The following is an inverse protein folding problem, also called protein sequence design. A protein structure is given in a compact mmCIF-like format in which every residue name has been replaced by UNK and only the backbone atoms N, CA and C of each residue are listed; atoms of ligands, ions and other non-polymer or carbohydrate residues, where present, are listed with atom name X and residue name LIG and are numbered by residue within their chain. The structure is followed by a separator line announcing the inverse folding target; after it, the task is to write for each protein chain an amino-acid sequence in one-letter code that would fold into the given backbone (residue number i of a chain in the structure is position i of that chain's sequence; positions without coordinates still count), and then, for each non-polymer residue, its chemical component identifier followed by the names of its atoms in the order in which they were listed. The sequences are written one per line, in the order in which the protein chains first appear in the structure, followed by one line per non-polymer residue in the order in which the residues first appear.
data_IF_024562805819
#
_entry.id   IF_024562805819
#
_cell.length_a   1.000
_cell.length_b   1.000
_cell.length_c   1.000
_cell.angle_alpha   90.00
_cell.angle_beta   90.00
_cell.angle_gamma   90.00
#
_symmetry.space_group_name_H-M   'P 1'
#
loop_
_entity.id
_entity.type
_entity.pdbx_description
1 polymer ?
#
# COMPACT_ATOMS: atom_id res chain seq x y z
N UNK A 1 3.83 0.79 -9.24
CA UNK A 1 2.34 1.19 -8.29
C UNK A 1 2.68 0.55 -7.18
N UNK A 2 2.72 -1.32 -6.66
CA UNK A 2 2.80 -1.75 -5.77
C UNK A 2 3.70 -0.89 -4.64
N UNK A 3 5.06 -0.72 -5.03
CA UNK A 3 6.18 -0.16 -3.86
C UNK A 3 5.66 1.34 -3.79
N UNK A 4 5.07 2.16 -4.69
CA UNK A 4 4.37 3.26 -3.74
C UNK A 4 3.12 3.20 -3.26
N UNK A 5 2.48 2.33 -3.21
CA UNK A 5 1.20 2.14 -2.07
C UNK A 5 2.20 1.71 -0.99
N UNK A 6 3.62 0.80 -0.76
CA UNK A 6 3.84 0.21 -0.01
C UNK A 6 4.79 1.92 1.25
N UNK A 7 4.88 2.57 -0.24
CA UNK A 7 5.76 4.08 0.90
C UNK A 7 4.49 4.77 1.24
N UNK A 8 3.45 4.82 0.32
CA UNK A 8 2.37 5.71 1.01
C UNK A 8 1.77 4.99 2.27
N UNK A 9 1.67 4.13 1.98
CA UNK A 9 1.28 3.57 3.74
C UNK A 9 1.94 3.49 4.74
N UNK A 10 3.57 3.80 4.18
CA UNK A 10 4.46 3.89 5.28
C UNK A 10 4.68 5.00 5.76
N UNK A 11 4.32 5.83 5.15
CA UNK A 11 4.35 7.30 4.97
C UNK A 11 3.38 7.77 6.22
N UNK A 12 2.53 7.13 6.48
CA UNK A 12 1.24 7.51 7.00
C UNK A 12 1.03 6.84 8.25
N UNK A 13 1.76 5.72 8.12
CA UNK A 13 2.30 4.77 9.99
C UNK A 13 3.83 4.93 10.52
N UNK A 14 4.52 6.09 9.52
CA UNK A 14 5.73 5.96 10.09
C UNK A 14 6.51 4.98 10.34
N UNK A 15 6.21 3.54 10.09
CA UNK A 15 7.20 1.91 10.06
C UNK A 15 7.00 1.88 8.68
N UNK A 16 8.04 0.48 8.32
CA UNK A 16 7.43 0.09 7.24
C UNK A 16 6.28 -0.80 7.67
N UNK A 17 5.35 -0.69 6.55
CA UNK A 17 4.03 -1.31 6.41
C UNK A 17 3.93 -3.33 6.14
N UNK A 18 4.71 -3.52 5.21
CA UNK A 18 5.29 -4.90 5.30
C UNK A 18 6.52 -5.47 4.88
N UNK A 19 7.23 -5.60 6.36
CA UNK A 19 8.30 -6.21 6.54
C UNK A 19 8.86 -7.71 6.60
N UNK A 20 8.98 -8.29 5.44
CA UNK A 20 9.57 -9.94 5.73
C UNK A 20 11.38 -9.51 5.48
N UNK A 21 11.77 -10.65 6.30
CA UNK A 21 13.04 -11.18 6.33
C UNK A 21 12.99 -11.64 5.40
N UNK A 22 12.55 -12.27 4.63
CA UNK A 22 12.72 -13.71 3.56
C UNK A 22 11.48 -13.22 2.44
N UNK A 23 11.36 -14.04 1.38
CA UNK A 23 10.32 -13.98 0.18
C UNK A 23 9.20 -14.61 0.63
N UNK A 24 9.09 -15.48 1.45
CA UNK A 24 8.10 -16.26 2.05
C UNK A 24 7.75 -15.86 3.47
N UNK A 25 8.54 -14.92 4.32
CA UNK A 25 7.87 -14.28 5.26
C UNK A 25 7.24 -13.43 4.87
N UNK A 26 7.88 -12.40 3.13
CA UNK A 26 7.45 -11.18 2.91
C UNK A 26 5.83 -11.64 2.45
N UNK A 27 5.98 -12.62 1.70
CA UNK A 27 4.41 -13.17 1.16
C UNK A 27 3.40 -13.46 2.34
N UNK A 28 3.96 -14.07 3.53
CA UNK A 28 2.82 -14.18 4.76
C UNK A 28 2.60 -12.59 5.51
N UNK A 29 3.53 -11.67 5.23
CA UNK A 29 3.44 -10.36 5.79
C UNK A 29 2.35 -9.61 5.16
N UNK A 30 2.22 -9.40 3.72
CA UNK A 30 1.54 -9.33 2.97
C UNK A 30 -0.47 -9.68 2.63
N UNK A 31 -0.38 -11.69 2.86
CA UNK A 31 -1.70 -12.03 3.19
C UNK A 31 -1.96 -11.69 4.40
N UNK A 32 -1.17 -11.55 6.07
CA UNK A 32 -1.84 -10.97 6.99
C UNK A 32 -2.72 -9.42 6.89
N UNK A 33 -1.83 -8.53 5.50
CA UNK A 33 -2.34 -7.21 6.09
C UNK A 33 -3.54 -7.18 4.91
N UNK A 34 -3.59 -7.72 3.70
CA UNK A 34 -4.00 -7.66 2.46
C UNK A 34 -5.13 -8.82 2.52
N UNK A 35 -5.14 -9.49 2.75
CA UNK A 35 -5.80 -11.10 3.42
C UNK A 35 -4.89 -12.23 1.82
N UNK A 36 -5.76 -13.43 1.72
CA UNK A 36 -4.82 -13.87 1.00
C UNK A 36 -5.54 -14.12 -0.43
N UNK A 37 -4.80 -13.13 -1.66
CA UNK A 37 -5.98 -13.27 -2.77
C UNK A 37 -6.80 -14.73 -3.53
N UNK A 38 -7.96 -14.54 -3.95
CA UNK A 38 -8.59 -15.79 -4.42
C UNK A 38 -8.47 -15.42 -6.07
N UNK A 39 -8.78 -16.62 -6.61
CA UNK A 39 -8.76 -16.43 -8.38
C UNK A 39 -10.30 -15.65 -8.64
N UNK A 40 -10.88 -15.31 -7.82
CA UNK A 40 -12.13 -14.15 -8.06
C UNK A 40 -11.40 -12.73 -8.09
N UNK A 41 -10.51 -12.35 -7.25
CA UNK A 41 -9.40 -10.77 -6.78
C UNK A 41 -8.06 -11.18 -8.56
N UNK A 42 -8.10 -12.16 -8.51
CA UNK A 42 -6.75 -12.33 -9.66
C UNK A 42 -6.88 -13.67 -10.16
N UNK A 43 -7.52 -13.80 -11.45
CA UNK A 43 -7.69 -15.16 -11.96
C UNK A 43 -6.30 -15.18 -12.68
N UNK A 44 -6.25 -16.54 -11.99
CA UNK A 44 -5.13 -17.56 -12.81
C UNK A 44 -3.98 -17.44 -11.95
N UNK A 45 -3.86 -16.58 -10.63
CA UNK A 45 -2.90 -16.20 -9.55
C UNK A 45 -2.25 -17.96 -8.81
N UNK A 46 -3.33 -19.09 -8.57
CA UNK A 46 -2.86 -20.79 -8.32
C UNK A 46 -2.00 -21.11 -9.40
N UNK A 47 -2.01 -20.74 -10.79
CA UNK A 47 -1.08 -21.68 -12.13
C UNK A 47 -0.02 -20.46 -12.33
N UNK A 48 0.57 -19.39 -11.39
CA UNK A 48 2.06 -19.05 -11.68
C UNK A 48 2.98 -19.91 -10.85
N UNK A 49 4.07 -19.63 -12.03
CA UNK A 49 4.86 -20.58 -11.82
C UNK A 49 5.64 -21.30 -10.22
N UNK A 50 5.89 -19.80 -9.57
CA UNK A 50 6.09 -20.28 -8.42
C UNK A 50 5.32 -19.71 -7.14
N UNK A 51 4.15 -20.12 -7.32
CA UNK A 51 2.26 -19.99 -6.51
C UNK A 51 3.08 -20.97 -5.32
N UNK A 52 3.20 -19.94 -4.58
CA UNK A 52 2.98 -20.96 -3.36
C UNK A 52 1.70 -21.30 -2.14
N UNK A 53 1.02 -22.16 -1.48
CA UNK A 53 -0.17 -22.16 -0.88
C UNK A 53 0.54 -21.96 0.42
N UNK A 54 -0.62 -20.90 0.82
CA UNK A 54 -0.88 -20.28 1.86
C UNK A 54 -2.49 -20.41 2.88
N UNK A 55 -2.16 -20.75 4.05
CA UNK A 55 -3.41 -20.50 4.90
C UNK A 55 -4.20 -19.48 4.59
N UNK A 56 -4.96 -19.47 4.36
CA UNK A 56 -6.13 -18.54 3.83
C UNK A 56 -6.31 -17.56 4.99
N UNK A 57 -6.06 -16.35 5.17
CA UNK A 57 -6.29 -14.64 5.78
C UNK A 57 -7.23 -13.63 5.63
N UNK A 58 -7.82 -13.52 6.12
CA UNK A 58 -8.89 -12.06 6.16
C UNK A 58 -8.13 -10.79 6.51
N UNK A 59 -8.34 -9.95 5.48
CA UNK A 59 -8.01 -8.74 5.65
C UNK A 59 -8.61 -7.60 6.76
N UNK A 60 -7.94 -7.36 7.78
CA UNK A 60 -8.47 -6.33 8.32
C UNK A 60 -8.91 -5.38 8.20
N UNK A 61 -9.69 -4.18 8.41
CA UNK A 61 -10.31 -3.45 7.38
C UNK A 61 -9.16 -2.11 7.59
N UNK A 62 -8.44 -1.64 6.41
CA UNK A 62 -7.24 -0.86 5.86
C UNK A 62 -7.61 0.64 7.22
N UNK A 63 -9.21 1.11 7.65
CA UNK A 63 -9.48 2.03 8.21
C UNK A 63 -9.10 1.85 9.80
N UNK A 64 -8.95 0.45 10.20
CA UNK A 64 -8.45 -0.25 11.52
C UNK A 64 -7.17 -0.06 11.64
N UNK A 65 -6.18 -0.02 10.44
CA UNK A 65 -4.58 0.07 10.24
C UNK A 65 -4.14 1.72 10.61
N UNK A 66 -5.04 2.18 9.60
CA UNK A 66 -4.23 3.66 8.87
C UNK A 66 -5.59 4.49 9.61
N UNK A 67 -5.87 4.23 10.92
CA UNK A 67 -6.59 5.71 11.71
C UNK A 67 -6.70 7.20 11.66
N UNK A 68 -5.97 7.37 11.07
CA UNK A 68 -5.68 8.95 10.62
C UNK A 68 -5.65 9.29 8.98
N UNK A 69 -5.88 8.51 8.32
CA UNK A 69 -6.10 8.22 6.67
C UNK A 69 -7.50 8.84 6.40
N UNK A 70 -7.68 9.58 5.48
CA UNK A 70 -9.26 9.92 4.94
C UNK A 70 -9.43 8.86 4.28
N UNK A 71 -10.69 8.88 4.16
CA UNK A 71 -11.32 7.89 2.90
C UNK A 71 -11.17 8.15 1.50
N UNK A 72 -10.43 8.90 0.73
CA UNK A 72 -9.71 9.25 -0.07
C UNK A 72 -8.52 8.63 -0.24
N UNK A 73 -7.50 8.93 0.78
CA UNK A 73 -6.17 8.48 1.37
C UNK A 73 -6.42 6.50 1.24
N UNK A 74 -7.17 5.82 1.90
CA UNK A 74 -7.77 4.74 2.24
C UNK A 74 -7.47 4.16 0.92
N UNK A 75 -8.83 4.54 -0.07
CA UNK A 75 -9.26 4.27 -1.26
C UNK A 75 -8.31 4.10 -2.26
N UNK A 76 -7.22 5.27 -2.40
CA UNK A 76 -6.06 5.33 -3.32
C UNK A 76 -5.31 4.54 -2.72
N UNK A 77 -5.15 3.94 -1.85
CA UNK A 77 -4.27 2.76 -1.20
C UNK A 77 -4.69 1.42 -1.44
N UNK A 78 -5.82 1.45 -1.56
CA UNK A 78 -6.40 -0.13 -1.65
C UNK A 78 -6.44 -0.25 -3.11
N UNK A 79 -6.49 0.72 -4.27
CA UNK A 79 -6.35 0.80 -5.78
C UNK A 79 -4.71 0.52 -5.78
N UNK A 80 -4.12 1.40 -5.49
CA UNK A 80 -2.15 0.65 -5.30
C UNK A 80 -1.73 -0.70 -4.81
N UNK A 81 -2.29 -1.03 -4.09
CA UNK A 81 -1.84 -2.64 -3.68
C UNK A 81 -2.77 -3.60 -3.72
N UNK A 82 -3.87 -3.31 -5.12
CA UNK A 82 -4.50 -4.56 -5.42
C UNK A 82 -4.01 -5.62 -6.36
N UNK A 83 -3.82 -6.73 -5.68
CA UNK A 83 -3.13 -8.26 -6.08
C UNK A 83 -3.11 -8.30 -7.75
N UNK A 84 -4.58 -8.11 -7.99
CA UNK A 84 -3.97 -8.55 -9.78
C UNK A 84 -3.57 -7.48 -10.34
N UNK A 85 -2.63 -7.72 -11.34
CA UNK A 85 -1.66 -6.32 -11.45
C UNK A 85 -2.65 -5.34 -12.70
N UNK A 86 -3.43 -6.24 -13.80
CA UNK A 86 -4.32 -5.53 -14.57
C UNK A 86 -5.22 -4.65 -14.10
N UNK A 87 -5.72 -4.89 -13.13
CA UNK A 87 -6.36 -3.92 -12.39
C UNK A 87 -6.10 -3.17 -11.53
N UNK A 88 -4.65 -3.04 -10.77
CA UNK A 88 -3.81 -2.09 -10.31
C UNK A 88 -3.99 -0.70 -11.20
N UNK A 89 -4.46 0.23 -10.34
CA UNK A 89 -4.45 1.63 -10.49
C UNK A 89 -2.82 2.06 -11.13
N UNK A 90 -3.09 2.57 -12.59
CA UNK A 90 -2.33 3.15 -13.33
C UNK A 90 -1.47 4.48 -12.20
N UNK A 91 -0.24 5.19 -12.77
CA UNK A 91 0.41 6.18 -12.35
C UNK A 91 -0.80 7.36 -12.53
N UNK A 92 -0.87 7.27 -14.22
CA UNK A 92 -1.46 8.44 -14.75
C UNK A 92 -3.27 8.56 -14.13
N UNK A 93 -4.18 7.25 -13.96
CA UNK A 93 -5.24 7.07 -13.10
C UNK A 93 -5.31 7.90 -11.78
N UNK A 94 -3.85 7.46 -10.63
CA UNK A 94 -3.79 8.16 -9.64
C UNK A 94 -3.59 9.47 -9.44
N UNK A 95 -2.70 10.05 -10.40
CA UNK A 95 -2.92 11.21 -10.65
C UNK A 95 -4.24 12.05 -10.67
N UNK A 96 -5.36 11.38 -10.76
CA UNK A 96 -6.68 12.09 -11.40
C UNK A 96 -7.63 11.61 -10.10
N UNK A 97 -6.74 10.78 -8.95
CA UNK A 97 -7.78 10.31 -7.77
C UNK A 97 -8.04 11.37 -7.35
N UNK A 98 -9.22 11.54 -6.33
CA UNK A 98 -9.90 12.24 -5.48
C UNK A 98 -8.99 12.61 -4.61
N UNK A 99 -8.38 11.78 -3.75
CA UNK A 99 -6.81 12.27 -2.87
C UNK A 99 -5.96 13.39 -3.63
N UNK A 100 -5.97 13.35 -4.66
CA UNK A 100 -5.23 14.97 -4.98
C UNK A 100 -5.64 15.91 -5.24
N UNK A 101 -7.35 15.77 -5.54
CA UNK A 101 -8.05 17.03 -5.84
C UNK A 101 -8.55 17.79 -4.40
N UNK A 102 -8.94 16.66 -3.59
CA UNK A 102 -10.15 17.05 -2.66
C UNK A 102 -9.09 18.21 -1.68
N UNK A 103 -9.78 18.62 -1.04
CA UNK A 103 -8.96 19.57 0.46
C UNK A 103 -8.78 18.38 1.52
N UNK A 104 -7.80 18.36 2.24
CA UNK A 104 -6.71 19.28 2.07
C UNK A 104 -5.89 19.40 1.09
N UNK A 105 -5.61 20.72 -0.05
CA UNK A 105 -4.72 20.54 -0.75
C UNK A 105 -2.71 20.58 -0.45
N UNK A 106 -2.41 19.65 -1.05
CA UNK A 106 -0.95 19.31 -0.51
C UNK A 106 0.00 20.61 -0.21
N UNK A 107 0.88 20.50 0.55
CA UNK A 107 1.35 21.56 1.62
C UNK A 107 2.11 22.19 0.83
N UNK A 108 2.40 23.01 0.37
CA UNK A 108 3.73 23.91 -0.43
C UNK A 108 5.50 23.01 0.13
N UNK A 109 6.25 22.82 -1.17
CA UNK A 109 7.24 22.55 -0.67
C UNK A 109 8.22 23.32 0.31
N UNK A 110 7.70 24.60 0.11
CA UNK A 110 8.55 25.34 1.22
C UNK A 110 7.89 25.00 2.83
N UNK A 111 7.15 24.84 2.73
CA UNK A 111 6.72 24.31 4.12
C UNK A 111 6.74 23.04 4.95
N UNK A 112 7.26 22.05 3.58
CA UNK A 112 7.66 21.19 4.16
C UNK A 112 8.73 20.70 5.33
N UNK A 113 8.59 20.47 5.81
CA UNK A 113 9.92 19.92 7.13
C UNK A 113 10.78 19.52 6.75
N UNK A 114 12.02 20.29 6.43
CA UNK A 114 13.75 20.12 6.28
C UNK A 114 13.85 19.19 7.13
N UNK A 115 14.58 18.12 7.42
CA UNK A 115 15.41 17.27 7.98
C UNK A 115 16.17 18.48 8.91
N UNK A 116 16.58 18.17 10.13
CA UNK A 116 17.63 18.65 10.74
C UNK A 116 18.65 18.72 10.45
N UNK A 117 20.13 19.37 9.96
CA UNK A 117 21.36 19.21 9.58
C UNK A 117 21.59 18.03 10.73
N UNK A 118 22.53 17.22 10.75
CA UNK A 118 22.86 16.44 11.85
C UNK A 118 23.64 17.52 12.96
N UNK A 119 24.06 17.34 14.19
CA UNK A 119 24.98 18.18 14.77
C UNK A 119 26.66 18.14 14.37
N UNK A 120 26.85 19.22 14.54
CA UNK A 120 27.88 19.50 14.01
C UNK A 120 29.04 19.05 15.38
N UNK A 121 30.12 17.82 14.81
CA UNK A 121 30.97 17.43 15.91
C UNK A 121 31.59 19.06 16.49
#
# INVERSE_FOLDING_TARGET
MWGAGCIFAELMLRTPYLTGLNELDQLGKIFHALGTPTEEEWPGVSSLANFVEFTPSTAPPLASIFSAASEDALDLLSKLLKYNPAERITAAEALKHLYFSNSPAPTPVEKLPSTPAPPQA
#
